data_IF_029366385120
#
_entry.id   IF_029366385120
#
_cell.length_a   1.000
_cell.length_b   1.000
_cell.length_c   1.000
_cell.angle_alpha   90.00
_cell.angle_beta   90.00
_cell.angle_gamma   90.00
#
_symmetry.space_group_name_H-M   'P 1'
#
loop_
_entity.id
_entity.type
_entity.pdbx_description
1 polymer ?
#
# COMPACT_ATOMS: atom_id res chain seq x y z
N UNK A 1 44.32 32.53 -28.89
CA UNK A 1 44.23 30.95 -28.97
C UNK A 1 43.97 30.12 -27.36
N UNK A 2 45.18 30.01 -26.61
CA UNK A 2 44.83 29.75 -25.33
C UNK A 2 43.99 30.37 -24.44
N UNK A 3 44.42 31.77 -24.71
CA UNK A 3 43.06 33.32 -23.51
C UNK A 3 41.19 32.43 -24.48
N UNK A 4 41.22 32.32 -25.19
CA UNK A 4 39.65 32.49 -26.10
C UNK A 4 38.89 31.10 -25.74
N UNK A 5 39.88 30.22 -25.97
CA UNK A 5 39.37 28.41 -25.27
C UNK A 5 39.18 28.58 -23.57
N UNK A 6 39.99 29.22 -23.09
CA UNK A 6 39.93 29.29 -21.47
C UNK A 6 38.71 30.61 -21.09
N UNK A 7 38.43 31.54 -22.04
CA UNK A 7 36.80 31.95 -21.74
C UNK A 7 35.57 31.73 -22.24
N UNK A 8 36.01 30.64 -23.35
CA UNK A 8 35.22 30.03 -23.76
C UNK A 8 34.45 28.85 -22.63
N UNK A 9 35.30 28.01 -22.14
CA UNK A 9 35.44 27.17 -21.31
C UNK A 9 34.79 27.91 -19.93
N UNK A 10 34.98 29.06 -19.75
CA UNK A 10 34.24 29.58 -18.16
C UNK A 10 32.83 29.98 -18.47
N UNK A 11 32.32 30.27 -19.95
CA UNK A 11 31.15 30.54 -19.73
C UNK A 11 30.29 29.59 -20.23
N UNK A 12 31.01 28.15 -20.72
CA UNK A 12 29.80 26.86 -20.67
C UNK A 12 29.65 26.43 -19.07
N UNK A 13 30.70 26.63 -18.32
CA UNK A 13 30.59 26.09 -17.05
C UNK A 13 29.90 27.42 -16.24
N UNK A 14 29.83 28.69 -16.65
CA UNK A 14 28.70 29.80 -16.11
C UNK A 14 27.30 29.64 -16.30
N UNK A 15 27.08 29.10 -17.71
CA UNK A 15 25.94 28.56 -18.02
C UNK A 15 25.43 27.52 -17.76
N UNK A 16 26.33 26.16 -17.37
CA UNK A 16 26.39 25.47 -16.84
C UNK A 16 25.31 25.34 -15.19
N UNK A 17 26.17 26.38 -14.03
CA UNK A 17 25.98 26.72 -12.74
C UNK A 17 24.36 27.51 -13.06
N UNK A 18 24.10 28.45 -13.70
CA UNK A 18 23.00 29.44 -13.98
C UNK A 18 21.44 28.20 -14.58
N UNK A 19 21.74 27.42 -15.17
CA UNK A 19 21.29 26.08 -15.58
C UNK A 19 20.83 24.98 -14.45
N UNK A 20 21.51 24.83 -13.59
CA UNK A 20 21.68 24.26 -12.50
C UNK A 20 20.92 24.71 -11.27
N UNK A 21 21.27 25.94 -10.74
CA UNK A 21 20.73 27.17 -9.91
C UNK A 21 18.89 27.27 -10.72
N UNK A 22 19.08 27.48 -12.03
CA UNK A 22 17.63 27.83 -11.98
C UNK A 22 16.79 26.32 -11.86
N UNK A 23 17.16 25.43 -12.03
CA UNK A 23 17.07 23.71 -12.02
C UNK A 23 16.16 23.75 -10.13
N UNK A 24 17.55 24.11 -9.73
CA UNK A 24 17.26 23.72 -8.19
C UNK A 24 16.00 24.78 -7.89
N UNK A 25 16.25 25.95 -8.05
CA UNK A 25 15.06 27.27 -7.55
C UNK A 25 14.05 26.46 -8.03
N UNK A 26 13.80 25.93 -9.51
CA UNK A 26 12.37 25.63 -9.68
C UNK A 26 11.89 24.48 -9.12
N UNK A 27 13.07 23.26 -9.14
CA UNK A 27 12.50 22.21 -7.67
C UNK A 27 11.82 22.62 -6.24
N UNK A 28 12.68 23.81 -5.77
CA UNK A 28 12.03 24.16 -4.79
C UNK A 28 10.49 24.91 -4.65
N UNK A 29 10.49 25.88 -5.68
CA UNK A 29 9.33 26.66 -6.01
C UNK A 29 8.16 25.24 -6.63
N UNK A 30 8.29 24.40 -6.65
CA UNK A 30 7.11 23.57 -7.27
C UNK A 30 7.38 22.30 -6.51
N UNK A 31 8.16 22.30 -5.72
CA UNK A 31 8.48 21.09 -4.61
C UNK A 31 6.94 20.45 -4.51
N UNK A 32 6.56 21.00 -3.85
CA UNK A 32 4.99 20.80 -3.21
C UNK A 32 4.44 20.06 -3.99
N UNK A 33 3.60 20.55 -5.18
CA UNK A 33 2.79 20.29 -6.09
C UNK A 33 3.55 18.57 -7.02
N UNK A 34 4.86 18.87 -7.13
CA UNK A 34 5.76 17.89 -7.68
C UNK A 34 5.69 16.67 -6.93
N UNK A 35 5.67 16.97 -5.10
CA UNK A 35 5.88 15.58 -4.07
C UNK A 35 4.52 15.26 -3.89
N UNK A 36 3.30 15.89 -3.90
CA UNK A 36 2.08 15.67 -3.92
C UNK A 36 1.54 14.76 -5.08
N UNK A 37 2.20 15.06 -6.27
CA UNK A 37 1.68 14.10 -7.51
C UNK A 37 2.44 12.52 -7.86
N UNK A 38 3.78 12.57 -7.20
CA UNK A 38 4.26 11.96 -6.84
C UNK A 38 3.67 10.91 -5.59
N UNK A 39 3.33 11.23 -4.63
CA UNK A 39 2.20 10.81 -3.42
C UNK A 39 1.36 9.87 -4.56
N UNK A 40 0.18 10.64 -4.77
CA UNK A 40 -0.82 10.11 -5.43
C UNK A 40 -0.79 9.40 -6.64
N UNK A 41 0.39 9.32 -7.25
CA UNK A 41 0.68 7.86 -8.17
C UNK A 41 0.36 6.70 -7.64
N UNK A 42 1.01 6.66 -6.28
CA UNK A 42 0.74 5.49 -5.73
C UNK A 42 -0.56 5.07 -4.77
N UNK A 43 -1.44 5.92 -5.27
CA UNK A 43 -2.83 5.84 -4.82
C UNK A 43 -3.84 5.34 -5.71
N UNK A 44 -4.46 4.79 -5.33
CA UNK A 44 -5.99 3.73 -6.04
C UNK A 44 -6.70 3.62 -4.93
N UNK A 45 -8.22 4.31 -5.32
CA UNK A 45 -9.21 3.88 -4.23
C UNK A 45 -10.33 3.92 -5.26
N UNK A 46 -10.48 2.60 -5.86
CA UNK A 46 -11.58 2.33 -6.72
C UNK A 46 -12.73 0.95 -6.69
N UNK A 47 -13.16 1.14 -5.20
CA UNK A 47 -13.96 0.79 -4.85
C UNK A 47 -15.37 1.37 -4.78
N UNK A 48 -16.10 -0.25 -5.53
CA UNK A 48 -17.51 0.19 -5.20
C UNK A 48 -18.30 -0.71 -4.74
N UNK A 49 -19.67 -0.51 -4.76
CA UNK A 49 -20.64 -1.04 -3.70
C UNK A 49 -21.01 -2.59 -4.14
N UNK A 50 -21.48 -3.33 -3.74
CA UNK A 50 -22.11 -4.98 -4.18
C UNK A 50 -20.92 -5.71 -4.15
N UNK A 51 -19.54 -5.57 -3.55
CA UNK A 51 -18.79 -6.83 -3.65
C UNK A 51 -18.78 -7.76 -2.57
N UNK A 52 -18.67 -8.71 -2.35
CA UNK A 52 -18.77 -10.28 -1.70
C UNK A 52 -18.21 -10.01 -0.99
N UNK A 53 -16.91 -9.45 -0.59
CA UNK A 53 -16.11 -9.87 0.76
C UNK A 53 -15.23 -8.03 0.77
N UNK A 54 -14.79 -7.27 1.90
CA UNK A 54 -14.01 -6.46 2.41
C UNK A 54 -12.58 -7.29 2.94
N UNK A 55 -11.96 -7.27 2.39
CA UNK A 55 -10.56 -7.84 2.94
C UNK A 55 -9.24 -6.72 3.42
N UNK A 56 -9.17 -6.74 4.94
CA UNK A 56 -8.42 -5.90 5.52
C UNK A 56 -7.02 -6.52 5.15
N UNK A 57 -6.02 -6.25 4.74
CA UNK A 57 -4.51 -6.02 4.61
C UNK A 57 -3.81 -6.21 5.54
N UNK A 58 -2.58 -6.83 6.00
CA UNK A 58 -1.80 -6.95 7.14
C UNK A 58 -0.91 -5.50 7.33
N UNK A 59 -1.02 -5.19 8.31
CA UNK A 59 0.12 -3.99 8.66
C UNK A 59 -0.34 -3.20 9.89
N UNK A 60 -0.59 -1.75 9.52
CA UNK A 60 -1.29 -0.61 10.10
C UNK A 60 -2.34 -0.89 10.29
N UNK A 61 -2.80 -1.87 11.00
CA UNK A 61 -4.66 -2.27 11.39
C UNK A 61 -5.51 -1.17 12.15
N UNK A 62 -4.59 -0.15 12.86
CA UNK A 62 -5.36 1.33 13.49
C UNK A 62 -6.02 2.35 12.55
N UNK A 63 -5.43 2.22 11.45
CA UNK A 63 -6.54 3.23 10.19
C UNK A 63 -7.31 2.08 9.34
N UNK A 64 -6.84 0.68 8.79
CA UNK A 64 -7.66 -0.08 8.22
C UNK A 64 -8.44 -0.45 8.48
N UNK A 65 -9.20 -1.20 10.07
CA UNK A 65 -9.85 -1.56 10.36
C UNK A 65 -11.28 -0.46 10.08
N UNK A 66 -11.32 0.84 11.06
CA UNK A 66 -12.05 1.96 10.91
C UNK A 66 -12.46 2.18 9.57
N UNK A 67 -11.61 2.36 8.33
CA UNK A 67 -11.90 2.27 6.83
C UNK A 67 -12.78 1.38 6.91
N UNK A 68 -12.23 -0.46 6.60
CA UNK A 68 -13.22 -1.09 6.68
C UNK A 68 -14.68 -1.10 7.19
N UNK A 69 -14.83 -0.59 8.02
CA UNK A 69 -16.38 -0.94 8.89
C UNK A 69 -16.94 0.30 8.24
N UNK A 70 -16.46 1.19 8.09
CA UNK A 70 -17.12 1.98 7.62
C UNK A 70 -17.80 1.84 6.08
N UNK A 71 -16.62 1.30 5.27
CA UNK A 71 -17.07 0.59 3.89
C UNK A 71 -18.75 -0.54 4.24
N UNK A 72 -18.37 -1.13 4.77
CA UNK A 72 -19.20 -1.80 5.44
C UNK A 72 -20.50 -1.80 5.86
N UNK A 73 -20.40 -0.49 6.80
CA UNK A 73 -21.54 -0.14 7.82
C UNK A 73 -22.47 0.90 6.47
N UNK A 74 -21.64 0.92 5.05
CA UNK A 74 -21.81 1.90 4.20
C UNK A 74 -22.59 0.95 3.16
N UNK A 75 -22.51 -0.21 3.15
CA UNK A 75 -23.13 -1.53 2.41
C UNK A 75 -22.25 -2.06 0.70
N UNK A 76 -20.98 -1.98 1.17
CA UNK A 76 -20.10 -2.20 0.20
C UNK A 76 -20.04 -3.42 -0.05
N UNK A 77 -19.80 -4.13 0.94
CA UNK A 77 -19.85 -5.54 0.83
C UNK A 77 -20.66 -6.09 2.30
N UNK A 78 -20.91 -7.03 2.23
CA UNK A 78 -21.73 -7.88 3.43
C UNK A 78 -20.63 -8.81 4.52
N UNK A 79 -19.59 -9.23 4.41
CA UNK A 79 -18.63 -9.59 4.87
C UNK A 79 -16.86 -8.93 4.83
N UNK A 80 -16.59 -8.74 6.11
CA UNK A 80 -15.70 -8.39 6.68
C UNK A 80 -14.29 -9.71 6.62
N UNK A 81 -13.11 -9.43 6.43
CA UNK A 81 -12.35 -10.38 6.66
C UNK A 81 -10.88 -9.32 7.03
N UNK A 82 -9.77 -10.09 8.07
CA UNK A 82 -8.84 -9.83 7.81
C UNK A 82 -7.85 -11.31 7.33
N UNK A 83 -6.38 -11.11 7.05
CA UNK A 83 -5.72 -11.86 6.58
C UNK A 83 -4.96 -12.81 7.75
N UNK A 84 -4.62 -13.75 7.72
CA UNK A 84 -3.64 -14.40 8.65
C UNK A 84 -1.87 -13.67 8.39
N UNK A 85 -1.34 -13.93 9.27
CA UNK A 85 0.31 -12.97 8.93
C UNK A 85 1.09 -13.95 9.78
N UNK A 86 2.14 -13.78 9.28
CA UNK A 86 3.29 -14.58 10.12
C UNK A 86 4.01 -13.91 11.39
N UNK A 87 3.77 -13.98 12.47
CA UNK A 87 4.15 -12.82 13.37
C UNK A 87 5.51 -13.02 13.55
N UNK A 88 6.10 -11.66 14.01
CA UNK A 88 7.54 -11.48 13.58
C UNK A 88 8.40 -12.35 14.78
N UNK A 89 7.68 -12.42 15.88
CA UNK A 89 8.26 -13.56 16.95
C UNK A 89 7.49 -14.75 17.62
N UNK A 90 6.99 -15.50 16.79
CA UNK A 90 6.56 -16.67 17.01
C UNK A 90 6.39 -17.27 18.44
N UNK A 91 7.61 -17.01 19.18
CA UNK A 91 7.68 -17.27 20.70
C UNK A 91 7.07 -16.50 21.72
N UNK A 92 6.76 -14.88 21.07
CA UNK A 92 6.20 -14.16 21.69
C UNK A 92 4.98 -13.63 21.15
N UNK A 93 4.06 -14.34 20.99
CA UNK A 93 2.84 -14.26 19.41
C UNK A 93 1.75 -13.91 20.72
N UNK A 94 1.70 -14.54 21.89
CA UNK A 94 1.09 -14.70 22.67
C UNK A 94 0.70 -12.78 23.11
N UNK A 95 2.06 -12.44 23.19
CA UNK A 95 1.92 -10.68 23.72
C UNK A 95 0.98 -9.82 22.75
N UNK A 96 0.85 -10.17 21.59
CA UNK A 96 0.20 -9.33 20.73
C UNK A 96 -1.04 -9.57 20.42
N UNK A 97 -1.64 -8.91 20.49
CA UNK A 97 -3.20 -9.25 19.56
C UNK A 97 -3.21 -9.90 18.11
N UNK A 98 -3.69 -10.96 17.53
CA UNK A 98 -3.64 -11.22 16.16
C UNK A 98 -4.73 -9.82 15.67
N UNK A 99 -4.20 -9.99 14.27
CA UNK A 99 -5.49 -9.01 13.22
C UNK A 99 -7.09 -9.05 13.75
N UNK A 100 -7.38 -10.61 14.41
CA UNK A 100 -8.78 -10.37 14.06
C UNK A 100 -9.18 -10.24 15.41
N UNK A 101 -8.56 -10.22 16.53
CA UNK A 101 -8.65 -9.50 18.01
C UNK A 101 -9.36 -8.59 17.95
N UNK A 102 -7.74 -7.67 17.40
CA UNK A 102 -7.61 -5.95 17.14
C UNK A 102 -8.96 -5.81 16.40
N UNK A 103 -9.28 -6.16 15.03
CA UNK A 103 -10.44 -5.88 14.61
C UNK A 103 -11.55 -6.30 15.44
N UNK A 104 -12.16 -6.88 16.07
CA UNK A 104 -13.31 -7.21 16.83
C UNK A 104 -13.46 -5.88 17.83
N UNK A 105 -12.28 -5.81 18.50
CA UNK A 105 -11.88 -4.99 19.35
C UNK A 105 -12.15 -3.20 19.30
N UNK A 106 -11.51 -3.00 17.51
CA UNK A 106 -11.90 -1.89 17.20
C UNK A 106 -13.52 -1.92 17.22
N UNK A 107 -14.33 -2.39 16.60
CA UNK A 107 -15.59 -2.99 15.86
C UNK A 107 -16.29 -2.60 17.44
N UNK A 108 -15.97 -3.29 18.42
CA UNK A 108 -16.80 -3.25 19.78
C UNK A 108 -16.55 -1.47 20.41
N UNK A 109 -15.13 -0.99 19.69
CA UNK A 109 -14.81 0.55 20.33
C UNK A 109 -15.93 1.21 19.54
N UNK A 110 -15.92 0.85 18.50
CA UNK A 110 -16.65 1.72 17.68
C UNK A 110 -18.35 1.70 17.54
N UNK A 111 -18.87 0.82 18.11
CA UNK A 111 -20.23 0.33 18.73
C UNK A 111 -21.25 -0.33 17.69
N UNK A 112 -19.82 -0.99 16.58
CA UNK A 112 -20.18 -1.77 15.50
C UNK A 112 -21.03 -3.30 15.58
N UNK A 113 -21.77 -3.58 15.10
CA UNK A 113 -22.03 -5.15 15.52
C UNK A 113 -21.86 -5.56 14.06
N UNK A 114 -20.19 -5.60 13.91
CA UNK A 114 -19.93 -6.04 12.79
C UNK A 114 -19.04 -7.48 13.63
N UNK A 115 -19.21 -8.41 12.53
CA UNK A 115 -18.37 -9.84 12.54
C UNK A 115 -16.83 -9.84 11.78
N UNK A 116 -15.94 -10.19 12.14
CA UNK A 116 -14.85 -10.79 11.12
C UNK A 116 -14.85 -11.84 11.28
N UNK A 117 -14.10 -12.82 10.23
CA UNK A 117 -13.16 -14.18 9.72
C UNK A 117 -12.15 -13.29 9.79
N UNK A 118 -11.95 -14.90 9.58
CA UNK A 118 -10.06 -14.38 9.32
C UNK A 118 -9.26 -15.51 7.77
N UNK A 119 -8.69 -14.92 6.93
CA UNK A 119 -8.68 -15.85 5.90
C UNK A 119 -6.95 -16.45 6.31
N UNK A 120 -7.10 -17.72 6.50
CA UNK A 120 -6.06 -18.60 6.84
C UNK A 120 -5.07 -18.77 5.65
N UNK A 121 -3.94 -18.67 6.17
CA UNK A 121 -2.81 -18.64 5.48
C UNK A 121 -2.08 -20.15 4.55
N UNK A 122 -1.72 -20.11 3.67
CA UNK A 122 -1.33 -21.30 3.05
C UNK A 122 -0.05 -21.94 3.45
N UNK A 123 1.01 -21.26 4.05
CA UNK A 123 2.09 -21.10 5.01
C UNK A 123 2.50 -20.45 6.01
N UNK A 124 1.42 -21.03 7.28
CA UNK A 124 1.98 -20.70 8.48
C UNK A 124 1.90 -18.89 8.97
N UNK A 125 1.16 -18.57 7.83
CA UNK A 125 1.04 -17.02 8.07
C UNK A 125 1.91 -16.25 6.80
N UNK A 126 1.03 -14.80 5.99
CA UNK A 126 1.51 -14.31 5.14
C UNK A 126 2.54 -13.36 5.56
N UNK A 127 3.51 -13.24 4.56
CA UNK A 127 5.16 -12.74 4.86
C UNK A 127 5.09 -11.53 4.09
N UNK A 128 4.45 -11.79 2.66
CA UNK A 128 4.40 -10.67 1.87
C UNK A 128 2.84 -10.17 1.13
N UNK A 129 2.78 -9.55 0.38
CA UNK A 129 0.97 -8.65 -0.64
C UNK A 129 1.09 -9.72 -1.58
N UNK A 130 2.00 -10.82 -1.64
CA UNK A 130 1.65 -11.57 -2.53
C UNK A 130 1.23 -12.90 -2.00
N UNK A 131 1.56 -13.34 -1.17
CA UNK A 131 1.47 -14.22 -0.01
C UNK A 131 -0.14 -13.94 -0.11
N UNK A 132 -0.35 -12.75 0.56
CA UNK A 132 -1.99 -12.21 1.26
C UNK A 132 -3.12 -12.38 0.41
N UNK A 133 -2.22 -12.07 -1.38
CA UNK A 133 -3.17 -12.07 -2.35
C UNK A 133 -3.44 -13.59 -3.24
N UNK A 134 -2.48 -14.63 -2.89
CA UNK A 134 -2.68 -15.98 -3.12
C UNK A 134 -3.28 -17.10 -1.65
N UNK A 135 -3.62 -16.54 -0.47
CA UNK A 135 -4.26 -16.49 0.00
C UNK A 135 -5.87 -16.26 0.31
N UNK A 136 -6.11 -15.32 -0.33
CA UNK A 136 -6.98 -14.28 -0.51
C UNK A 136 -8.20 -14.91 -1.37
N UNK A 137 -7.43 -15.69 -2.72
CA UNK A 137 -7.79 -16.10 -4.18
C UNK A 137 -8.30 -17.80 -3.63
N UNK A 138 -7.07 -18.63 -3.27
CA UNK A 138 -7.75 -20.07 -2.99
C UNK A 138 -9.37 -19.69 -1.66
N UNK A 139 -9.21 -19.18 -0.68
CA UNK A 139 -10.39 -18.62 -0.07
C UNK A 139 -11.66 -18.26 -0.90
N UNK A 140 -11.80 -17.09 -2.01
CA UNK A 140 -12.44 -16.86 -2.72
C UNK A 140 -12.85 -17.56 -3.59
N UNK A 141 -12.20 -18.28 -4.05
CA UNK A 141 -12.93 -20.11 -5.30
C UNK A 141 -13.52 -20.67 -4.40
N UNK A 142 -12.92 -20.96 -2.96
CA UNK A 142 -13.94 -21.89 -2.27
C UNK A 142 -14.90 -21.06 -1.91
N UNK A 143 -15.22 -20.01 -1.55
CA UNK A 143 -16.53 -18.94 -1.36
C UNK A 143 -17.48 -18.65 -2.37
N UNK A 144 -16.94 -18.99 -3.90
CA UNK A 144 -17.75 -18.58 -5.02
C UNK A 144 -17.94 -17.31 -5.37
N UNK A 145 -16.63 -16.25 -4.55
CA UNK A 145 -16.94 -14.50 -4.71
C UNK A 145 -16.48 -14.37 -5.81
N UNK A 146 -17.09 -13.33 -6.72
CA UNK A 146 -16.65 -12.50 -7.97
C UNK A 146 -16.09 -11.28 -7.82
N UNK A 147 -16.32 -10.63 -6.66
CA UNK A 147 -15.54 -9.23 -6.47
C UNK A 147 -15.65 -9.24 -4.88
N UNK A 148 -13.79 -8.51 -4.78
CA UNK A 148 -13.28 -8.22 -3.28
C UNK A 148 -12.83 -6.85 -3.27
N UNK A 149 -13.16 -6.46 -2.18
CA UNK A 149 -12.24 -4.99 -1.70
C UNK A 149 -10.92 -5.41 -0.83
N UNK A 150 -10.21 -5.34 -1.63
CA UNK A 150 -9.12 -4.89 -0.24
C UNK A 150 -8.77 -3.91 0.11
N UNK A 151 -8.89 -3.19 1.40
CA UNK A 151 -8.17 -2.47 2.23
C UNK A 151 -7.03 -2.40 2.82
N UNK A 152 -6.31 -1.10 2.57
CA UNK A 152 -5.01 -0.75 2.81
C UNK A 152 -4.65 0.42 2.77
N UNK A 153 -3.38 1.06 3.55
CA UNK A 153 -3.04 2.39 3.03
C UNK A 153 -2.56 2.78 1.87
N UNK A 154 -3.01 4.36 2.11
CA UNK A 154 -3.42 5.04 0.48
C UNK A 154 -2.09 4.65 -0.60
N UNK A 155 -0.75 4.74 0.68
CA UNK A 155 0.43 4.54 -0.40
C UNK A 155 0.71 3.33 -0.86
N UNK A 156 0.33 2.26 -0.12
CA UNK A 156 0.60 0.78 -0.70
C UNK A 156 -0.56 0.30 -1.70
N UNK A 157 -1.58 1.20 -1.74
CA UNK A 157 -2.77 0.96 -2.47
C UNK A 157 -2.43 -0.01 -4.05
N UNK A 158 -1.81 1.16 -4.99
CA UNK A 158 -1.11 1.09 -6.11
C UNK A 158 -0.62 -0.70 -6.13
N UNK A 159 0.72 -1.24 -5.36
CA UNK A 159 1.92 -2.04 -4.97
C UNK A 159 0.46 -3.72 -4.50
N UNK A 160 -0.38 -2.97 -4.17
CA UNK A 160 -1.12 -4.10 -3.52
C UNK A 160 -2.25 -4.33 -4.30
N UNK A 161 -2.74 -3.66 -4.83
CA UNK A 161 -3.87 -4.29 -6.38
C UNK A 161 -3.15 -4.66 -7.27
N UNK A 162 -1.76 -3.90 -7.82
CA UNK A 162 -1.15 -4.77 -8.89
C UNK A 162 -0.74 -6.12 -8.46
N UNK A 163 -0.40 -7.05 -7.38
CA UNK A 163 0.14 -8.00 -6.54
C UNK A 163 -1.27 -8.51 -6.77
N UNK A 164 -2.67 -8.64 -6.11
CA UNK A 164 -4.15 -9.46 -6.11
C UNK A 164 -4.16 -9.25 -7.33
N UNK A 165 -4.60 -8.42 -8.61
CA UNK A 165 -4.84 -8.48 -9.76
C UNK A 165 -3.57 -9.44 -10.48
N UNK A 166 -2.87 -9.79 -10.05
CA UNK A 166 -1.66 -10.71 -11.05
C UNK A 166 -1.80 -11.84 -10.49
N UNK A 167 -2.00 -12.35 -9.07
CA UNK A 167 -2.26 -13.72 -8.91
C UNK A 167 -3.73 -14.16 -9.43
N UNK A 168 -4.33 -13.00 -8.92
CA UNK A 168 -6.10 -13.12 -9.21
C UNK A 168 -6.25 -13.21 -11.22
N UNK A 169 -5.04 -13.34 -12.08
CA UNK A 169 -5.24 -12.88 -13.13
C UNK A 169 -6.34 -14.06 -13.56
N UNK A 170 -7.22 -14.82 -14.36
CA UNK A 170 -7.61 -15.62 -15.17
C UNK A 170 -8.26 -16.26 -14.10
N UNK A 171 -8.97 -16.02 -12.59
CA UNK A 171 -9.54 -16.58 -11.81
C UNK A 171 -11.28 -16.04 -11.84
N UNK A 172 -11.34 -15.02 -13.11
CA UNK A 172 -12.57 -14.36 -13.29
C UNK A 172 -13.51 -13.74 -12.04
N UNK A 173 -12.40 -13.18 -11.04
CA UNK A 173 -12.93 -12.56 -9.88
C UNK A 173 -12.12 -11.36 -10.11
N UNK A 174 -13.28 -10.27 -9.41
CA UNK A 174 -12.54 -9.05 -9.77
C UNK A 174 -12.09 -8.27 -8.55
N UNK A 175 -10.65 -7.48 -8.59
CA UNK A 175 -10.42 -7.00 -6.97
C UNK A 175 -10.09 -5.27 -7.43
N UNK A 176 -10.68 -4.87 -6.09
CA UNK A 176 -10.50 -3.20 -5.88
C UNK A 176 -10.31 -3.26 -4.51
N UNK A 177 -9.48 -2.15 -4.63
CA UNK A 177 -8.71 -1.49 -3.33
C UNK A 177 -9.38 -0.22 -2.46
N UNK A 178 -9.52 -0.21 -1.37
CA UNK A 178 -10.21 1.13 -0.85
C UNK A 178 -8.57 1.79 -0.15
N UNK A 179 -8.92 2.69 -0.48
CA UNK A 179 -7.29 3.52 0.29
C UNK A 179 -7.85 4.55 1.69
N UNK A 180 -6.74 4.02 2.86
CA UNK A 180 -7.18 4.44 4.08
C UNK A 180 -6.24 5.59 4.17
N UNK A 181 -6.60 6.32 5.11
CA UNK A 181 -5.73 7.91 5.24
C UNK A 181 -4.95 7.44 6.35
N UNK A 182 -3.76 8.33 6.48
CA UNK A 182 -3.11 7.90 7.56
C UNK A 182 -3.09 9.46 8.35
N UNK A 183 -3.14 9.16 10.12
CA UNK A 183 -3.22 10.05 10.64
C UNK A 183 -2.20 11.37 11.33
N UNK A 184 -1.04 10.38 10.30
CA UNK A 184 0.39 11.64 10.78
C UNK A 184 0.87 12.13 9.23
N UNK A 185 0.68 11.81 7.92
CA UNK A 185 1.06 12.72 6.97
C UNK A 185 -0.66 12.01 6.35
N UNK A 186 -0.32 12.82 4.80
CA UNK A 186 -1.61 12.72 3.40
C UNK A 186 -0.64 13.33 2.19
N UNK A 187 -0.85 12.62 1.06
CA UNK A 187 -0.47 13.00 -0.17
C UNK A 187 0.50 14.84 -0.02
N UNK A 188 -0.33 15.49 0.45
CA UNK A 188 0.06 16.57 0.29
C UNK A 188 1.15 17.59 1.03
N UNK A 189 2.03 16.28 2.18
CA UNK A 189 2.76 16.48 3.17
C UNK A 189 3.50 15.74 3.43
N UNK A 190 3.37 14.41 3.13
CA UNK A 190 4.28 13.44 3.11
C UNK A 190 5.79 13.48 3.34
N UNK A 191 6.57 14.40 2.50
CA UNK A 191 7.91 14.49 3.04
C UNK A 191 8.64 15.33 4.21
N UNK A 192 6.96 15.78 4.71
CA UNK A 192 7.44 16.69 6.32
C UNK A 192 7.28 15.86 7.40
N UNK A 193 7.21 14.53 7.05
CA UNK A 193 6.78 13.47 7.88
C UNK A 193 8.36 12.06 7.72
N UNK A 194 8.72 12.00 9.04
CA UNK A 194 9.75 10.60 8.83
C UNK A 194 8.91 9.55 8.24
N UNK A 195 7.78 9.12 8.99
CA UNK A 195 7.05 7.78 8.47
C UNK A 195 6.61 8.43 7.02
N UNK A 196 6.19 9.58 6.71
CA UNK A 196 6.02 9.45 5.12
C UNK A 196 6.95 9.64 4.05
N UNK A 197 8.47 10.24 5.07
CA UNK A 197 9.24 10.20 3.72
C UNK A 197 9.82 8.68 3.30
N UNK A 198 9.65 7.93 4.92
CA UNK A 198 10.26 6.01 4.80
C UNK A 198 9.50 5.19 3.67
N UNK A 199 7.90 5.32 4.06
CA UNK A 199 7.02 4.90 3.28
C UNK A 199 6.96 4.73 1.52
N UNK A 200 6.97 6.43 1.33
CA UNK A 200 6.86 6.58 0.46
C UNK A 200 8.28 5.99 -0.72
N UNK A 201 9.17 6.12 -0.16
CA UNK A 201 11.03 5.68 -0.24
C UNK A 201 10.76 4.39 -0.27
N UNK A 202 10.17 3.71 0.43
CA UNK A 202 10.18 2.07 0.50
C UNK A 202 9.50 1.53 -1.02
N UNK A 203 8.32 2.37 -0.91
CA UNK A 203 6.97 1.91 -2.32
C UNK A 203 7.64 2.58 -3.52
N UNK A 204 8.76 3.29 -3.65
CA UNK A 204 9.47 3.50 -4.58
C UNK A 204 10.44 2.26 -5.30
N UNK A 205 10.94 1.23 -4.17
CA UNK A 205 11.84 0.45 -4.63
C UNK A 205 10.79 -0.71 -4.16
N UNK A 206 9.93 -0.79 -3.66
CA UNK A 206 9.05 -2.28 -3.22
C UNK A 206 8.49 -2.09 -4.75
N UNK A 207 7.94 -1.10 -5.37
CA UNK A 207 6.71 -1.61 -6.71
C UNK A 207 7.91 -2.23 -7.70
N UNK A 208 8.51 -1.94 -8.30
CA UNK A 208 9.43 -2.24 -9.15
C UNK A 208 9.18 -3.88 -9.06
N UNK A 209 9.75 -4.33 -7.42
CA UNK A 209 9.74 -6.07 -7.47
C UNK A 209 8.18 -6.42 -8.08
N UNK A 210 7.17 -5.52 -7.64
CA UNK A 210 6.11 -6.41 -7.63
C UNK A 210 5.68 -6.02 -9.36
N UNK A 211 6.09 -5.25 -9.74
CA UNK A 211 5.83 -4.95 -11.37
C UNK A 211 6.56 -5.88 -12.10
N UNK A 212 7.89 -6.19 -11.59
CA UNK A 212 8.37 -7.01 -12.87
C UNK A 212 7.95 -8.62 -12.26
N UNK A 213 7.54 -9.09 -11.44
CA UNK A 213 7.15 -10.26 -11.00
C UNK A 213 5.93 -10.99 -10.66
N UNK A 214 5.53 -11.83 -10.85
CA UNK A 214 4.36 -12.21 -10.37
C UNK A 214 3.85 -13.15 -9.53
N UNK A 215 4.72 -13.27 -8.55
CA UNK A 215 4.96 -14.16 -7.17
C UNK A 215 6.05 -13.55 -6.37
N UNK A 216 6.44 -13.83 -5.05
CA UNK A 216 7.36 -13.31 -4.48
C UNK A 216 8.84 -13.98 -4.71
N UNK A 217 9.58 -13.15 -5.10
CA UNK A 217 10.92 -13.47 -5.53
C UNK A 217 11.75 -13.77 -4.57
N UNK A 218 12.62 -15.16 -4.83
CA UNK A 218 13.41 -15.51 -3.84
C UNK A 218 14.43 -14.51 -3.46
N UNK A 219 14.97 -13.55 -3.89
CA UNK A 219 15.96 -13.10 -3.97
C UNK A 219 15.55 -11.53 -2.66
N UNK A 220 14.02 -11.80 -2.13
CA UNK A 220 13.66 -11.02 -1.40
C UNK A 220 13.30 -11.87 -0.19
N UNK A 221 13.93 -11.20 0.83
CA UNK A 221 13.37 -12.17 2.39
C UNK A 221 12.59 -11.41 3.02
N UNK A 222 11.71 -12.06 3.69
CA UNK A 222 10.66 -11.64 4.60
C UNK A 222 10.69 -11.63 6.17
N UNK A 223 12.16 -12.50 6.19
CA UNK A 223 11.84 -13.02 7.28
C UNK A 223 12.89 -12.07 8.29
#
# INVERSE_FOLDING_TARGET
MMSEERVEKSRRWLYFLIVFLLIVLLGWLFRAPLLTSYANWFIKDNATKGADAIVILSGSNATRVPKALKLWAQGYAPALFVTEVRPPAPAYKHLRYNNLEFAHKVAEAGEYNATFAEIPSLDGGATSTFDEAADALVYAKKRGWKRLIIVTDGFHTRRALLAFEKIFDESGIEVQVAATSNDVFNSSNWWTSDRGISVYVLETIKFPVYFFWSEEPKVVRND
#
